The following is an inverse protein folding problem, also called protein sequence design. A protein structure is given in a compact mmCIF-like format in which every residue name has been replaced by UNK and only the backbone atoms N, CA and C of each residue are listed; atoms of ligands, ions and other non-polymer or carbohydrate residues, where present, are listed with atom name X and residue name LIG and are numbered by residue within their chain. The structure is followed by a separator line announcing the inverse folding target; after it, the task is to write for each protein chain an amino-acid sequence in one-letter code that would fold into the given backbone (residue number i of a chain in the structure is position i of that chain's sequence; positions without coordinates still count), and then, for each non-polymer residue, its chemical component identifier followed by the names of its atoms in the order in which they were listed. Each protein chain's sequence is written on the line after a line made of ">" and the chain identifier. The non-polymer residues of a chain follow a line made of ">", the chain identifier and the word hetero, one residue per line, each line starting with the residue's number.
data_IF_833061807223
#
_entry.id   IF_833061807223
#
_cell.length_a   1.000
_cell.length_b   1.000
_cell.length_c   1.000
_cell.angle_alpha   90.00
_cell.angle_beta   90.00
_cell.angle_gamma   90.00
#
_symmetry.space_group_name_H-M   'P 1'
#
loop_
_entity.id
_entity.type
_entity.pdbx_description
1 polymer ?
#
# COMPACT_ATOMS: atom_id res chain seq x y z
N UNK A 1 6.00 -8.25 26.03
CA UNK A 1 5.05 -8.90 26.03
C UNK A 1 4.58 -10.39 25.88
N UNK A 2 3.46 -10.67 26.73
CA UNK A 2 3.30 -11.94 26.95
C UNK A 2 2.57 -12.84 25.95
N UNK A 3 3.06 -14.31 25.58
CA UNK A 3 2.57 -14.65 24.93
C UNK A 3 0.91 -15.34 24.69
N UNK A 4 0.62 -15.55 26.37
CA UNK A 4 -1.34 -16.04 26.25
C UNK A 4 -1.96 -14.39 26.24
N UNK A 5 -1.41 -13.02 26.31
CA UNK A 5 -2.07 -12.26 25.76
C UNK A 5 -2.42 -11.40 24.05
N UNK A 6 -0.88 -11.65 23.61
CA UNK A 6 -1.19 -11.66 21.63
C UNK A 6 -1.95 -13.10 21.37
N UNK A 7 -2.05 -13.70 21.98
CA UNK A 7 -2.59 -14.91 21.39
C UNK A 7 -4.66 -14.74 21.55
N UNK A 8 -4.96 -14.07 22.80
CA UNK A 8 -6.28 -13.66 23.20
C UNK A 8 -6.49 -12.61 21.92
N UNK A 9 -5.93 -11.73 21.87
CA UNK A 9 -6.29 -10.44 21.16
C UNK A 9 -6.20 -11.04 19.19
N UNK A 10 -5.48 -12.33 18.76
CA UNK A 10 -5.58 -12.54 17.71
C UNK A 10 -7.06 -13.30 17.46
N UNK A 11 -7.66 -13.47 18.49
CA UNK A 11 -8.96 -14.00 18.16
C UNK A 11 -9.75 -13.71 18.08
N UNK A 12 -9.96 -11.86 18.28
CA UNK A 12 -11.01 -11.26 18.76
C UNK A 12 -10.90 -10.96 16.91
N UNK A 13 -12.48 -10.80 16.53
CA UNK A 13 -12.41 -10.84 15.05
C UNK A 13 -12.94 -9.54 14.48
N UNK A 14 -12.80 -8.74 15.45
CA UNK A 14 -12.55 -6.90 14.69
C UNK A 14 -11.19 -6.59 14.87
N UNK A 15 -10.03 -6.99 15.66
CA UNK A 15 -8.81 -7.11 15.41
C UNK A 15 -8.40 -7.99 14.18
N UNK A 16 -8.79 -8.61 13.92
CA UNK A 16 -8.77 -9.95 12.73
C UNK A 16 -9.19 -9.06 11.58
N UNK A 17 -10.29 -8.85 11.68
CA UNK A 17 -10.55 -7.56 10.48
C UNK A 17 -9.84 -5.94 10.00
N UNK A 18 -9.47 -5.33 11.46
CA UNK A 18 -8.50 -4.27 11.60
C UNK A 18 -7.38 -4.89 10.69
N UNK A 19 -6.83 -5.79 11.34
CA UNK A 19 -4.96 -6.51 10.92
C UNK A 19 -5.23 -6.73 9.06
N UNK A 20 -6.18 -7.88 8.86
CA UNK A 20 -6.84 -7.72 7.49
C UNK A 20 -6.40 -6.56 6.26
N UNK A 21 -7.47 -5.42 6.95
CA UNK A 21 -6.97 -4.28 6.51
C UNK A 21 -5.77 -3.62 6.23
N UNK A 22 -5.12 -3.14 7.29
CA UNK A 22 -4.18 -2.60 7.30
C UNK A 22 -2.88 -3.18 6.89
N UNK A 23 -2.85 -4.74 6.67
CA UNK A 23 -2.37 -6.14 6.09
C UNK A 23 -2.14 -5.59 4.53
N UNK A 24 -3.10 -5.67 3.84
CA UNK A 24 -3.86 -5.46 2.22
C UNK A 24 -3.28 -3.84 1.90
N UNK A 25 -3.36 -2.78 2.67
CA UNK A 25 -2.86 -1.63 2.44
C UNK A 25 -1.34 -1.33 2.37
N UNK A 26 -0.26 -2.56 3.31
CA UNK A 26 0.87 -2.54 3.40
C UNK A 26 1.39 -3.40 2.18
N UNK A 27 0.53 -4.26 1.79
CA UNK A 27 0.84 -4.96 0.67
C UNK A 27 0.82 -4.35 -0.83
N UNK A 28 -0.05 -3.39 -0.98
CA UNK A 28 -0.44 -2.32 -2.01
C UNK A 28 1.30 -1.02 -1.98
N UNK A 29 1.75 -0.65 -0.76
CA UNK A 29 2.66 -0.11 -0.34
C UNK A 29 4.07 -0.35 -0.93
N UNK A 30 4.02 -1.72 -0.49
CA UNK A 30 5.42 -2.54 -0.46
C UNK A 30 5.37 -2.84 -2.49
N UNK A 31 4.25 -3.28 -2.96
CA UNK A 31 3.96 -3.21 -4.59
C UNK A 31 4.06 -2.25 -5.49
N UNK A 32 3.88 -1.18 -4.82
CA UNK A 32 4.63 -0.06 -5.47
C UNK A 32 5.71 0.41 -5.65
N UNK A 33 5.89 0.27 -4.38
CA UNK A 33 7.75 1.06 -3.65
C UNK A 33 8.94 -0.41 -4.94
N UNK A 34 8.18 -1.39 -4.78
CA UNK A 34 9.33 -2.56 -5.43
C UNK A 34 9.26 -2.71 -6.93
N UNK A 35 8.14 -2.10 -7.43
CA UNK A 35 7.49 -1.79 -8.93
C UNK A 35 8.69 -0.74 -9.66
N UNK A 36 8.45 0.35 -8.76
CA UNK A 36 8.96 1.60 -9.25
C UNK A 36 10.69 1.46 -8.71
N UNK A 37 11.34 0.83 -7.66
CA UNK A 37 12.75 0.58 -7.88
C UNK A 37 12.86 -0.13 -9.13
N UNK A 38 12.18 -1.49 -9.35
CA UNK A 38 12.88 -1.95 -10.97
C UNK A 38 12.92 -1.38 -11.99
N UNK A 39 11.58 -0.57 -11.64
CA UNK A 39 11.89 0.79 -13.47
C UNK A 39 13.15 1.32 -12.92
N UNK A 40 13.89 1.48 -11.77
CA UNK A 40 14.96 2.89 -11.55
C UNK A 40 14.23 4.09 -10.88
N UNK A 41 13.27 4.78 -11.03
CA UNK A 41 12.12 5.77 -11.02
C UNK A 41 12.54 6.35 -9.27
N UNK A 42 12.70 7.70 -9.07
CA UNK A 42 12.32 8.04 -7.56
C UNK A 42 10.97 8.56 -7.48
N UNK A 43 10.63 8.39 -6.01
CA UNK A 43 8.97 8.54 -5.09
C UNK A 43 8.54 10.24 -6.07
N UNK A 44 9.68 10.90 -6.94
CA UNK A 44 9.57 12.19 -7.41
C UNK A 44 9.35 11.88 -8.67
N UNK A 45 9.66 11.61 -9.90
CA UNK A 45 9.81 10.89 -11.28
C UNK A 45 8.33 10.29 -11.09
N UNK A 46 7.90 9.34 -9.96
CA UNK A 46 6.45 8.41 -10.51
C UNK A 46 5.62 9.66 -9.62
N UNK A 47 5.28 9.81 -9.13
CA UNK A 47 4.75 11.35 -8.42
C UNK A 47 4.06 12.20 -9.67
N UNK A 48 4.96 12.86 -10.32
CA UNK A 48 5.14 13.56 -12.08
C UNK A 48 4.25 12.84 -12.39
N UNK A 49 4.67 11.84 -12.96
CA UNK A 49 4.34 10.94 -14.13
C UNK A 49 3.00 10.58 -13.63
N UNK A 50 2.27 10.22 -12.81
CA UNK A 50 1.44 9.94 -11.52
C UNK A 50 -0.16 11.10 -11.70
N UNK A 51 0.64 12.76 -11.85
CA UNK A 51 -0.11 13.44 -11.56
C UNK A 51 -0.33 13.57 -9.61
N UNK A 52 0.92 13.66 -9.25
CA UNK A 52 0.47 13.47 -7.49
C UNK A 52 1.93 14.21 -6.92
N UNK A 53 1.34 14.65 -5.98
CA UNK A 53 2.68 15.25 -4.82
C UNK A 53 3.70 13.87 -4.34
N UNK A 54 4.93 14.49 -4.08
CA UNK A 54 5.87 13.60 -3.92
C UNK A 54 5.34 12.96 -2.50
N UNK A 55 4.79 13.81 -1.62
CA UNK A 55 4.55 13.91 -0.46
C UNK A 55 3.65 12.58 -0.66
N UNK A 56 2.59 12.77 -1.36
CA UNK A 56 1.53 11.06 -1.50
C UNK A 56 2.55 9.89 -1.99
N UNK A 57 3.25 9.69 -2.60
CA UNK A 57 3.92 9.12 -2.93
C UNK A 57 4.50 8.33 -1.40
N UNK A 58 5.85 9.48 -1.09
CA UNK A 58 6.41 8.88 0.27
C UNK A 58 5.11 8.25 1.33
N UNK A 59 3.92 8.99 1.60
CA UNK A 59 3.32 8.38 2.56
C UNK A 59 2.76 7.07 2.03
N UNK A 60 1.85 6.70 0.82
CA UNK A 60 1.43 5.63 0.64
C UNK A 60 2.91 4.59 0.78
N UNK A 61 3.71 4.79 -0.11
CA UNK A 61 5.11 3.71 0.56
C UNK A 61 5.20 3.22 1.52
N UNK A 62 4.73 4.00 2.63
CA UNK A 62 4.89 4.22 3.85
C UNK A 62 4.25 3.59 4.95
N UNK A 63 2.51 2.99 3.93
CA UNK A 63 1.77 2.83 4.50
C UNK A 63 0.71 3.79 5.47
N UNK A 64 1.12 5.15 5.20
CA UNK A 64 0.55 6.02 6.00
C UNK A 64 -0.41 7.08 5.32
N UNK A 65 -1.15 6.28 4.49
CA UNK A 65 -2.31 7.25 3.82
C UNK A 65 -3.35 6.32 3.14
N UNK A 66 -4.62 6.29 3.19
CA UNK A 66 -6.05 5.99 2.49
C UNK A 66 -5.81 6.58 1.70
N UNK A 67 -5.74 6.16 0.23
CA UNK A 67 -5.25 6.36 -0.83
C UNK A 67 -6.64 5.99 -1.70
N UNK A 68 -7.25 6.89 -2.68
CA UNK A 68 -8.29 6.10 -3.78
C UNK A 68 -7.68 5.27 -4.67
N UNK A 69 -8.79 4.07 -5.09
CA UNK A 69 -8.64 3.47 -6.23
C UNK A 69 -7.71 4.29 -7.29
N UNK A 70 -8.89 5.34 -8.11
CA UNK A 70 -7.72 6.13 -8.76
C UNK A 70 -6.30 6.74 -8.59
N UNK A 71 -5.79 7.08 -7.43
CA UNK A 71 -4.67 7.37 -7.01
C UNK A 71 -3.26 6.48 -7.31
N UNK A 72 -4.04 5.38 -6.74
CA UNK A 72 -3.19 4.00 -6.87
C UNK A 72 -3.15 3.42 -8.43
N UNK A 73 -3.94 3.53 -9.11
CA UNK A 73 -3.99 3.19 -10.60
C UNK A 73 -3.33 3.83 -11.11
N UNK A 74 -3.33 5.18 -11.62
CA UNK A 74 -2.31 6.44 -11.75
C UNK A 74 -0.78 5.98 -11.12
N UNK A 75 -0.23 5.59 -10.20
CA UNK A 75 0.60 5.23 -9.60
C UNK A 75 1.05 4.00 -10.22
N UNK A 76 0.22 2.79 -10.67
CA UNK A 76 0.93 1.57 -11.06
C UNK A 76 0.84 2.11 -12.53
N UNK A 77 -0.18 2.81 -12.98
CA UNK A 77 -0.13 3.14 -14.46
C UNK A 77 1.46 3.72 -14.58
N UNK A 78 2.10 4.46 -13.92
CA UNK A 78 3.65 5.26 -13.78
C UNK A 78 4.27 4.68 -14.12
N UNK A 79 4.66 3.35 -13.53
CA UNK A 79 5.38 2.46 -13.10
C UNK A 79 5.19 1.16 -14.32
N UNK A 80 4.59 1.34 -15.13
CA UNK A 80 4.15 0.24 -16.20
C UNK A 80 3.49 -0.87 -15.69
N UNK A 81 2.55 -0.52 -14.50
CA UNK A 81 1.94 -1.61 -14.29
C UNK A 81 0.45 -1.75 -14.01
N UNK A 82 -0.49 -2.32 -14.01
CA UNK A 82 -2.18 -2.14 -13.48
C UNK A 82 -2.39 -2.60 -12.45
N UNK A 83 -2.81 -2.36 -11.76
CA UNK A 83 -3.82 -2.53 -10.56
C UNK A 83 -5.38 -3.82 -10.94
N UNK A 84 -5.16 -4.51 -10.60
CA UNK A 84 -6.57 -5.36 -10.78
C UNK A 84 -6.73 -6.29 -9.00
N UNK A 85 -8.24 -6.38 -9.07
CA UNK A 85 -8.60 -6.75 -8.64
C UNK A 85 -9.24 -8.40 -8.59
N UNK A 86 -9.26 -9.51 -7.25
CA UNK A 86 -9.88 -10.72 -7.48
C UNK A 86 -10.87 -10.00 -6.60
N UNK A 87 -12.29 -10.84 -6.65
CA UNK A 87 -13.21 -11.11 -5.25
C UNK A 87 -13.24 -12.43 -5.70
N UNK A 88 -13.50 -12.95 -4.22
CA UNK A 88 -13.76 -14.54 -3.90
C UNK A 88 -14.26 -14.55 -2.86
#
# INVERSE_FOLDING_TARGET
>A
MNKTFITKIRQDKEFQRLYDIEKKKLDIAIALAKARQKKGMTQGQVAKKAGVSWETVSRIENGRVNSSVEVLSRLFAAVGKRLDFEIS
#
